data_IF_962150301243
#
_entry.id   IF_962150301243
#
_cell.length_a   1.000
_cell.length_b   1.000
_cell.length_c   1.000
_cell.angle_alpha   90.00
_cell.angle_beta   90.00
_cell.angle_gamma   90.00
#
_symmetry.space_group_name_H-M   'P 1'
#
loop_
_entity.id
_entity.type
_entity.pdbx_description
1 polymer ?
#
# COMPACT_ATOMS: atom_id res chain seq x y z
N UNK A 1 -10.10 -22.49 -14.55
CA UNK A 1 -10.38 -21.92 -13.31
C UNK A 1 -11.46 -20.29 -13.45
N UNK A 2 -12.33 -19.98 -13.00
CA UNK A 2 -12.88 -18.53 -13.37
C UNK A 2 -11.68 -17.41 -12.71
N UNK A 3 -11.72 -16.75 -13.54
CA UNK A 3 -11.06 -15.30 -13.15
C UNK A 3 -11.44 -14.05 -13.62
N UNK A 4 -11.30 -13.07 -13.30
CA UNK A 4 -11.58 -11.47 -13.56
C UNK A 4 -10.77 -11.19 -14.78
N UNK A 5 -10.94 -10.32 -15.94
CA UNK A 5 -10.59 -10.13 -16.46
C UNK A 5 -11.37 -7.96 -17.34
N UNK A 6 -10.33 -7.45 -17.23
CA UNK A 6 -10.46 -6.10 -18.09
C UNK A 6 -10.36 -5.99 -19.14
N UNK A 7 -11.06 -6.15 -20.18
CA UNK A 7 -11.00 -5.75 -21.79
C UNK A 7 -10.90 -4.29 -22.12
N UNK A 8 -11.72 -3.52 -21.44
CA UNK A 8 -11.94 -1.75 -21.68
C UNK A 8 -11.94 -1.12 -20.78
N UNK A 9 -12.62 0.23 -20.83
CA UNK A 9 -12.77 1.20 -19.95
C UNK A 9 -14.29 0.38 -19.37
N UNK A 10 -14.86 0.27 -17.94
CA UNK A 10 -15.66 -0.25 -17.79
C UNK A 10 -16.65 -1.93 -18.53
N UNK A 11 -15.66 -2.43 -19.27
CA UNK A 11 -15.83 -3.68 -19.44
C UNK A 11 -15.18 -4.79 -19.21
N UNK A 12 -15.48 -5.25 -18.02
CA UNK A 12 -15.29 -6.20 -16.73
C UNK A 12 -15.76 -7.36 -16.62
N UNK A 13 -15.05 -8.82 -16.88
CA UNK A 13 -15.92 -10.15 -17.29
C UNK A 13 -15.43 -11.30 -16.38
N UNK A 14 -16.21 -12.17 -15.46
CA UNK A 14 -15.43 -12.86 -14.90
C UNK A 14 -16.00 -14.07 -15.81
N UNK A 15 -14.71 -14.96 -16.17
CA UNK A 15 -14.97 -15.70 -17.25
C UNK A 15 -13.71 -17.18 -16.54
N UNK A 16 -13.82 -18.20 -17.57
CA UNK A 16 -13.14 -18.90 -17.69
C UNK A 16 -11.98 -19.05 -18.13
N UNK A 17 -10.66 -18.93 -17.13
CA UNK A 17 -9.61 -18.96 -17.97
C UNK A 17 -8.86 -20.21 -17.27
N UNK A 18 -7.52 -20.38 -17.86
CA UNK A 18 -6.58 -21.32 -17.71
C UNK A 18 -6.20 -21.55 -16.46
N UNK A 19 -5.86 -22.61 -15.59
CA UNK A 19 -5.21 -22.33 -14.23
C UNK A 19 -3.91 -22.22 -14.35
N UNK A 20 -3.11 -21.22 -13.13
CA UNK A 20 -2.21 -21.71 -12.98
C UNK A 20 -1.04 -22.41 -12.66
N UNK A 21 0.35 -22.80 -13.98
CA UNK A 21 1.23 -23.88 -13.71
C UNK A 21 2.52 -23.03 -13.06
N UNK A 22 3.54 -24.11 -12.58
CA UNK A 22 4.53 -23.59 -12.42
C UNK A 22 5.60 -23.20 -13.19
N UNK A 23 5.92 -22.17 -13.53
CA UNK A 23 6.38 -21.98 -14.65
C UNK A 23 7.95 -22.09 -14.70
N UNK A 24 8.10 -21.18 -13.42
CA UNK A 24 9.70 -21.39 -12.43
C UNK A 24 10.13 -21.93 -11.56
N UNK A 25 11.25 -22.81 -11.17
CA UNK A 25 11.71 -23.17 -10.11
C UNK A 25 11.01 -22.40 -8.92
N UNK A 26 11.15 -21.21 -9.07
CA UNK A 26 11.08 -19.97 -7.86
C UNK A 26 9.58 -19.53 -7.51
N UNK A 27 8.51 -20.45 -8.55
CA UNK A 27 6.95 -19.64 -8.04
C UNK A 27 6.18 -20.70 -7.17
N UNK A 28 5.36 -20.45 -6.38
CA UNK A 28 4.15 -21.60 -5.91
C UNK A 28 2.98 -20.81 -6.51
N UNK A 29 2.29 -21.61 -6.23
CA UNK A 29 0.91 -21.62 -6.44
C UNK A 29 0.07 -21.95 -5.07
N UNK A 30 -1.06 -20.83 -4.75
CA UNK A 30 -1.93 -20.58 -3.35
C UNK A 30 -2.94 -20.83 -4.49
N UNK A 31 -3.85 -21.71 -3.19
CA UNK A 31 -5.66 -21.22 -3.33
C UNK A 31 -6.24 -20.14 -2.40
N UNK A 32 -6.28 -19.05 -3.19
CA UNK A 32 -6.91 -18.09 -2.79
C UNK A 32 -7.89 -18.16 -1.81
N UNK A 33 -7.89 -17.76 -0.13
CA UNK A 33 -9.03 -17.78 0.86
C UNK A 33 -9.55 -16.32 0.48
N UNK A 34 -8.76 -15.26 0.44
CA UNK A 34 -9.24 -13.94 0.60
C UNK A 34 -8.40 -12.64 -1.02
N UNK A 35 -9.21 -11.93 -1.67
CA UNK A 35 -8.74 -11.19 -2.65
C UNK A 35 -9.58 -10.13 -3.02
N UNK A 36 -9.14 -8.76 -3.24
CA UNK A 36 -10.11 -7.41 -3.05
C UNK A 36 -9.52 -6.97 -4.37
N UNK A 37 -10.49 -5.66 -4.26
CA UNK A 37 -10.67 -4.48 -5.25
C UNK A 37 -9.84 -3.65 -4.46
N UNK A 38 -8.29 -3.00 -5.58
CA UNK A 38 -7.72 -1.93 -4.87
C UNK A 38 -8.31 -0.78 -5.47
N UNK A 39 -8.00 0.48 -5.05
CA UNK A 39 -8.12 1.68 -5.64
C UNK A 39 -7.16 1.90 -6.87
N UNK A 40 -6.23 1.13 -7.37
CA UNK A 40 -5.68 0.88 -8.17
C UNK A 40 -5.83 0.20 -9.59
N UNK A 41 -7.05 -0.88 -8.70
CA UNK A 41 -7.27 -1.49 -10.10
C UNK A 41 -8.83 -0.12 -10.99
N UNK A 42 -8.89 0.41 -10.35
CA UNK A 42 -10.05 1.94 -10.91
C UNK A 42 -9.33 2.37 -11.70
N UNK A 43 -8.27 2.66 -11.87
CA UNK A 43 -7.85 3.86 -13.05
C UNK A 43 -7.72 2.90 -14.21
N UNK A 44 -7.23 2.04 -14.55
CA UNK A 44 -7.72 1.05 -16.22
C UNK A 44 -9.30 1.28 -16.30
N UNK A 45 -9.86 0.56 -15.25
CA UNK A 45 -11.10 0.30 -15.43
C UNK A 45 -12.23 1.48 -15.45
N UNK A 46 -11.44 3.09 -15.40
CA UNK A 46 -12.21 4.23 -15.76
C UNK A 46 -11.79 4.60 -17.09
N UNK A 47 -10.51 4.05 -17.72
CA UNK A 47 -9.77 4.63 -18.63
C UNK A 47 -9.02 5.81 -18.19
N UNK A 48 -7.94 6.30 -17.09
CA UNK A 48 -7.61 6.83 -16.26
C UNK A 48 -6.32 6.30 -17.18
N UNK A 49 -6.00 5.31 -16.94
CA UNK A 49 -5.18 4.50 -17.61
C UNK A 49 -5.50 3.83 -18.71
N UNK A 50 -3.87 3.64 -20.07
CA UNK A 50 -4.60 3.06 -20.96
C UNK A 50 -3.90 1.27 -20.71
N UNK A 51 -4.74 0.63 -21.89
CA UNK A 51 -4.76 -0.78 -21.83
C UNK A 51 -4.73 -1.12 -23.28
N UNK A 52 -3.30 -2.04 -23.23
CA UNK A 52 -2.84 -2.35 -24.31
C UNK A 52 -3.35 -3.84 -24.79
N UNK A 53 -4.21 -4.29 -23.86
CA UNK A 53 -4.26 -5.94 -24.06
C UNK A 53 -5.79 -5.90 -22.96
N UNK A 54 -6.28 -7.06 -22.72
CA UNK A 54 -6.89 -7.78 -22.09
C UNK A 54 -6.07 -7.63 -20.42
N UNK A 55 -6.51 -7.02 -19.41
CA UNK A 55 -5.81 -7.53 -18.19
C UNK A 55 -6.31 -7.90 -17.07
N UNK A 56 -5.37 -8.98 -16.51
CA UNK A 56 -6.35 -10.25 -15.18
C UNK A 56 -6.39 -9.33 -14.20
N UNK A 57 -7.66 -9.48 -13.21
CA UNK A 57 -7.34 -8.05 -12.26
C UNK A 57 -6.90 -8.66 -10.79
N UNK A 58 -6.38 -7.75 -10.16
CA UNK A 58 -6.58 -8.22 -8.66
C UNK A 58 -4.76 -8.46 -8.33
N UNK A 59 -4.18 -8.02 -7.37
CA UNK A 59 -3.12 -8.00 -6.43
C UNK A 59 -2.65 -8.04 -5.19
N UNK A 60 -4.19 -8.07 -4.60
CA UNK A 60 -4.24 -8.16 -3.32
C UNK A 60 -4.88 -9.88 -2.95
N UNK A 61 -3.99 -10.24 -2.37
CA UNK A 61 -4.27 -11.61 -1.69
C UNK A 61 -3.48 -12.67 -0.76
N UNK A 62 -4.18 -13.73 -0.25
CA UNK A 62 -3.54 -14.15 0.76
C UNK A 62 -4.40 -15.71 0.67
N UNK A 63 -3.75 -16.73 1.47
CA UNK A 63 -4.40 -17.79 1.15
C UNK A 63 -3.53 -19.17 1.62
N UNK A 64 -3.37 -20.33 0.72
CA UNK A 64 -3.21 -21.66 1.16
C UNK A 64 -1.74 -22.18 -0.08
N UNK A 65 -1.03 -22.21 0.39
CA UNK A 65 0.04 -22.85 -0.64
C UNK A 65 -0.66 -24.21 -0.73
N UNK A 66 -0.17 -24.40 -2.40
CA UNK A 66 -1.22 -26.03 -3.01
C UNK A 66 0.25 -26.83 -3.50
N UNK A 67 1.03 -25.95 -4.14
CA UNK A 67 1.98 -26.26 -4.83
C UNK A 67 3.36 -25.05 -4.65
N UNK A 68 4.47 -25.82 -4.81
CA UNK A 68 6.13 -24.94 -4.92
C UNK A 68 7.17 -25.23 -6.01
N UNK A 69 7.40 -24.59 -6.63
CA UNK A 69 8.42 -25.07 -7.50
C UNK A 69 9.57 -25.65 -6.93
N UNK A 70 10.22 -26.40 -7.32
CA UNK A 70 11.49 -27.53 -6.66
C UNK A 70 12.60 -26.24 -6.23
N UNK A 71 12.84 -24.78 -6.46
CA UNK A 71 14.13 -24.09 -5.75
C UNK A 71 13.38 -22.84 -4.78
N UNK A 72 12.35 -23.54 -4.52
CA UNK A 72 11.39 -22.71 -3.38
C UNK A 72 12.05 -23.18 -1.89
N UNK A 73 12.15 -22.88 -0.88
CA UNK A 73 12.47 -23.11 0.19
C UNK A 73 12.12 -22.22 1.79
N UNK A 74 11.18 -21.58 1.76
CA UNK A 74 10.28 -20.88 2.97
C UNK A 74 9.20 -21.41 3.54
N UNK A 75 8.64 -21.62 1.72
CA UNK A 75 7.02 -22.19 2.44
C UNK A 75 6.49 -23.35 1.52
N UNK A 76 5.44 -23.88 1.88
CA UNK A 76 5.41 -25.14 1.52
C UNK A 76 3.89 -25.60 1.33
N UNK A 77 3.00 -26.48 0.69
CA UNK A 77 1.92 -26.99 0.07
C UNK A 77 1.70 -27.06 1.62
N UNK A 78 0.44 -26.11 1.87
CA UNK A 78 -0.83 -26.28 3.46
C UNK A 78 -0.42 -25.36 4.25
N UNK A 79 0.14 -24.67 3.87
CA UNK A 79 0.94 -23.18 5.11
C UNK A 79 -0.05 -21.89 4.52
N UNK A 80 -0.54 -21.26 5.51
CA UNK A 80 -1.61 -19.70 4.96
C UNK A 80 0.18 -18.99 4.62
N UNK A 81 -0.39 -18.06 3.51
CA UNK A 81 0.52 -17.09 3.39
C UNK A 81 -0.09 -15.81 2.99
N UNK A 82 0.78 -14.66 3.10
CA UNK A 82 0.28 -13.53 2.47
C UNK A 82 1.62 -13.06 1.54
N UNK A 83 1.37 -12.81 0.70
CA UNK A 83 2.21 -12.42 -0.13
C UNK A 83 1.94 -10.27 -0.58
N UNK A 84 3.27 -9.78 -0.47
CA UNK A 84 3.36 -8.24 -1.14
C UNK A 84 2.68 -8.44 -2.80
N UNK A 85 2.08 -7.59 -3.18
CA UNK A 85 1.59 -6.93 -4.55
C UNK A 85 2.50 -6.85 -5.39
N UNK A 86 3.90 -6.36 -4.83
CA UNK A 86 5.07 -6.33 -5.60
C UNK A 86 5.92 -7.69 -5.66
N UNK A 87 6.34 -8.25 -6.31
CA UNK A 87 6.96 -9.62 -5.96
C UNK A 87 8.84 -9.25 -6.23
N UNK A 88 9.35 -9.95 -5.17
CA UNK A 88 10.71 -9.86 -5.14
C UNK A 88 11.41 -11.14 -4.48
N UNK A 89 12.68 -10.92 -5.42
CA UNK A 89 13.94 -12.12 -5.04
C UNK A 89 14.15 -11.77 -3.68
N UNK A 90 14.06 -10.61 -2.86
CA UNK A 90 14.71 -10.68 -1.47
C UNK A 90 16.12 -11.00 -1.19
N UNK A 91 16.72 -10.28 -2.00
CA UNK A 91 18.13 -10.94 -1.98
C UNK A 91 19.07 -10.28 -3.47
N UNK A 92 19.21 -9.26 -4.02
CA UNK A 92 19.27 -8.15 -4.42
C UNK A 92 19.91 -6.87 -3.84
N UNK A 93 20.48 -6.46 -4.50
CA UNK A 93 21.09 -4.74 -3.37
C UNK A 93 20.40 -3.93 -3.46
N UNK A 94 19.42 -4.17 -3.94
CA UNK A 94 18.00 -2.83 -3.42
C UNK A 94 17.04 -3.61 -2.57
N UNK A 95 16.33 -4.83 -2.60
CA UNK A 95 15.96 -6.10 -1.36
C UNK A 95 16.81 -6.00 -0.05
N UNK A 96 18.08 -5.65 -0.28
CA UNK A 96 18.89 -5.70 1.29
C UNK A 96 18.84 -4.47 1.50
N UNK A 97 18.96 -3.35 0.76
CA UNK A 97 18.77 -1.97 1.33
C UNK A 97 17.38 -1.37 1.95
N UNK A 98 16.45 -2.73 1.46
CA UNK A 98 14.96 -2.00 2.55
C UNK A 98 13.91 -2.00 0.67
N UNK A 99 14.28 -1.91 0.05
CA UNK A 99 13.44 -1.51 -1.61
C UNK A 99 13.18 -2.83 -2.06
N UNK A 100 12.49 -3.75 -1.33
CA UNK A 100 12.07 -5.10 -2.33
C UNK A 100 11.36 -4.23 -3.78
N UNK A 101 10.32 -3.45 -3.50
CA UNK A 101 9.48 -2.96 -4.36
C UNK A 101 10.26 -2.01 -5.68
N UNK A 102 12.00 -2.21 -5.22
CA UNK A 102 12.84 -1.46 -6.78
C UNK A 102 13.89 -3.12 -6.89
N UNK A 103 13.16 -3.73 -6.96
CA UNK A 103 13.87 -5.94 -7.14
C UNK A 103 14.19 -5.53 -8.54
N UNK A 104 15.56 -6.14 -8.94
CA UNK A 104 16.41 -6.47 -9.75
C UNK A 104 15.24 -7.58 -10.58
N UNK A 105 14.62 -7.95 -10.13
CA UNK A 105 13.95 -9.45 -10.50
C UNK A 105 12.64 -9.06 -10.29
N UNK A 106 12.03 -7.92 -9.74
CA UNK A 106 10.52 -7.12 -9.65
C UNK A 106 9.89 -7.78 -10.43
N UNK A 107 8.65 -8.11 -10.33
CA UNK A 107 7.41 -8.77 -10.98
C UNK A 107 6.16 -8.02 -10.34
N UNK A 108 4.81 -7.02 -11.02
CA UNK A 108 4.26 -6.67 -10.11
C UNK A 108 2.86 -7.95 -10.33
N UNK A 109 2.45 -8.07 -8.97
CA UNK A 109 0.89 -9.08 -9.10
C UNK A 109 -0.19 -8.91 -9.74
N UNK A 110 -0.82 -9.50 -10.35
CA UNK A 110 -1.85 -9.42 -11.41
C UNK A 110 -2.58 -11.21 -11.19
N UNK A 111 -3.70 -11.26 -11.85
CA UNK A 111 -4.57 -12.46 -11.78
C UNK A 111 -5.13 -12.65 -10.19
N UNK A 112 -4.94 -11.96 -9.11
CA UNK A 112 -5.13 -12.04 -7.97
C UNK A 112 -6.95 -12.71 -7.77
N UNK A 113 -7.83 -11.69 -8.47
CA UNK A 113 -9.01 -12.05 -8.08
C UNK A 113 -9.15 -13.41 -9.03
N UNK A 114 -8.86 -14.39 -8.54
CA UNK A 114 -9.33 -15.96 -9.21
C UNK A 114 -9.65 -16.74 -7.72
N UNK A 115 -9.60 -18.01 -8.05
CA UNK A 115 -9.55 -18.70 -7.11
C UNK A 115 -8.04 -19.57 -6.85
N UNK A 116 -7.20 -19.83 -7.98
CA UNK A 116 -5.77 -20.46 -7.47
C UNK A 116 -5.11 -19.23 -8.16
N UNK A 117 -3.80 -18.73 -7.89
CA UNK A 117 -2.91 -17.83 -8.29
C UNK A 117 -1.55 -18.48 -8.22
N UNK A 118 -0.58 -18.29 -9.31
CA UNK A 118 0.89 -18.06 -9.26
C UNK A 118 1.61 -16.73 -8.64
N UNK A 119 2.71 -16.85 -8.09
CA UNK A 119 3.08 -16.33 -7.23
C UNK A 119 4.89 -16.18 -7.63
N UNK A 120 5.39 -15.67 -8.53
CA UNK A 120 6.55 -15.90 -8.47
C UNK A 120 7.64 -14.96 -7.28
N UNK A 121 8.50 -15.73 -7.49
CA UNK A 121 9.90 -15.24 -6.83
C UNK A 121 9.41 -15.64 -4.92
N UNK A 122 8.81 -17.03 -4.80
CA UNK A 122 7.79 -17.14 -4.14
C UNK A 122 8.67 -16.79 -2.24
N UNK A 123 9.91 -17.50 -2.12
CA UNK A 123 10.64 -17.82 -0.87
C UNK A 123 10.90 -15.88 -0.64
N UNK A 124 10.92 -15.27 -1.67
CA UNK A 124 11.29 -13.78 -1.67
C UNK A 124 9.87 -12.53 -1.37
N UNK A 125 8.72 -13.12 -1.95
CA UNK A 125 7.31 -12.50 -1.77
C UNK A 125 6.19 -13.09 -0.74
N UNK A 126 6.54 -14.73 -0.25
CA UNK A 126 5.56 -14.82 0.32
C UNK A 126 6.27 -14.42 2.08
N UNK A 127 4.77 -15.09 3.19
CA UNK A 127 5.56 -14.88 4.51
C UNK A 127 4.83 -15.65 4.96
N UNK A 128 4.96 -16.95 5.64
CA UNK A 128 3.97 -18.03 5.96
C UNK A 128 3.36 -17.41 7.54
N UNK A 129 1.79 -17.60 7.62
CA UNK A 129 1.59 -17.33 8.89
C UNK A 129 1.96 -18.45 9.90
N UNK A 130 2.40 -18.19 11.40
CA UNK A 130 2.32 -19.18 12.13
C UNK A 130 1.59 -20.67 12.31
N UNK A 131 0.30 -20.38 11.77
CA UNK A 131 -0.82 -21.37 12.19
C UNK A 131 -1.66 -20.79 11.07
N UNK A 132 -2.71 -22.22 10.34
CA UNK A 132 -3.65 -21.35 10.04
C UNK A 132 -4.48 -20.37 10.67
N UNK A 133 -5.26 -19.06 10.37
CA UNK A 133 -5.54 -17.96 10.77
C UNK A 133 -7.21 -18.45 10.86
N UNK A 134 -8.01 -18.28 11.68
CA UNK A 134 -9.37 -18.14 11.73
C UNK A 134 -9.83 -17.51 10.39
N UNK A 135 -11.37 -17.62 10.11
CA UNK A 135 -11.89 -17.20 8.95
C UNK A 135 -12.07 -15.49 9.17
N UNK A 136 -12.24 -15.06 10.15
CA UNK A 136 -12.67 -13.49 10.81
C UNK A 136 -11.16 -13.18 10.85
N UNK A 137 -9.98 -13.52 10.84
CA UNK A 137 -8.75 -13.01 10.52
C UNK A 137 -8.41 -12.44 9.01
N UNK A 138 -8.69 -13.30 8.13
CA UNK A 138 -8.08 -13.21 7.03
C UNK A 138 -8.87 -12.03 6.32
N UNK A 139 -9.80 -11.24 6.45
CA UNK A 139 -10.00 -10.05 5.74
C UNK A 139 -8.81 -8.83 6.65
N UNK A 140 -8.55 -8.84 7.69
CA UNK A 140 -7.18 -8.60 8.09
C UNK A 140 -5.99 -8.77 7.71
N UNK A 141 -5.60 -10.23 7.38
CA UNK A 141 -4.02 -10.67 6.84
C UNK A 141 -4.16 -10.36 5.25
N UNK A 142 -5.23 -10.17 4.88
CA UNK A 142 -5.19 -9.45 3.36
C UNK A 142 -5.52 -8.14 3.30
N UNK A 143 -5.18 -7.50 3.88
CA UNK A 143 -4.73 -5.78 4.46
C UNK A 143 -3.45 -5.59 4.17
N UNK A 144 -2.78 -6.49 4.77
CA UNK A 144 -1.72 -6.83 4.79
C UNK A 144 -0.33 -6.80 3.25
N UNK A 145 -1.18 -7.60 2.55
CA UNK A 145 -0.67 -7.76 0.92
C UNK A 145 -0.58 -6.76 0.17
N UNK A 146 -1.06 -5.53 0.70
CA UNK A 146 -0.62 -3.89 -0.51
C UNK A 146 -1.19 -3.07 0.77
N UNK A 147 -2.78 -2.45 1.45
CA UNK A 147 -3.11 -1.23 1.83
C UNK A 147 -2.29 -0.85 3.06
N UNK A 148 -2.40 -1.97 4.06
CA UNK A 148 -1.70 -1.57 5.68
C UNK A 148 0.14 -1.52 5.21
N UNK A 149 0.59 -2.42 4.63
CA UNK A 149 1.93 -2.51 4.48
C UNK A 149 2.88 -0.89 3.63
N UNK A 150 1.37 -0.64 2.16
CA UNK A 150 1.49 0.98 1.72
C UNK A 150 1.21 2.14 3.12
N UNK A 151 0.49 1.86 3.79
CA UNK A 151 -0.18 2.87 4.66
C UNK A 151 1.33 3.05 5.95
N UNK A 152 1.73 1.74 5.93
CA UNK A 152 2.99 1.30 6.77
C UNK A 152 4.36 2.37 6.37
N UNK A 153 4.56 1.84 4.76
CA UNK A 153 5.49 2.69 4.19
C UNK A 153 5.21 4.02 4.31
N UNK A 154 3.84 4.48 3.88
CA UNK A 154 4.06 5.83 3.92
C UNK A 154 4.21 6.82 5.42
N UNK A 155 4.29 6.34 6.46
CA UNK A 155 4.35 6.13 7.94
C UNK A 155 5.93 6.20 7.88
N UNK A 156 6.61 5.35 7.40
CA UNK A 156 7.73 5.12 7.77
C UNK A 156 8.94 6.07 7.03
N UNK A 157 8.57 6.62 5.49
CA UNK A 157 8.95 7.77 5.01
C UNK A 157 8.75 8.51 5.47
N UNK A 158 7.78 8.77 5.86
CA UNK A 158 7.52 10.05 7.00
C UNK A 158 8.04 10.18 7.97
N UNK A 159 8.81 9.20 8.47
CA UNK A 159 9.85 9.37 9.57
C UNK A 159 9.02 9.23 11.11
N UNK A 160 7.42 9.20 11.06
CA UNK A 160 6.63 8.80 12.17
C UNK A 160 7.21 8.79 13.44
N UNK A 161 7.39 9.08 14.82
CA UNK A 161 8.39 8.64 15.29
C UNK A 161 7.62 8.98 17.13
N UNK A 162 7.74 8.41 17.97
CA UNK A 162 7.30 8.68 19.49
C UNK A 162 6.97 10.32 19.92
N UNK A 163 6.16 10.47 20.13
CA UNK A 163 5.70 11.55 21.01
C UNK A 163 5.36 12.80 19.57
N UNK A 164 5.62 12.67 18.47
CA UNK A 164 5.70 13.27 17.17
C UNK A 164 4.46 13.75 16.66
N UNK A 165 4.23 14.50 15.73
CA UNK A 165 2.70 14.99 14.80
C UNK A 165 2.88 14.35 13.98
N UNK A 166 1.64 13.39 13.40
CA UNK A 166 1.75 12.71 12.19
C UNK A 166 0.75 13.55 11.46
N UNK A 167 0.25 13.79 9.71
CA UNK A 167 -0.87 14.34 9.41
C UNK A 167 -1.15 13.08 7.89
N UNK A 168 -2.42 12.68 8.13
CA UNK A 168 -2.97 11.86 6.73
C UNK A 168 -3.63 12.55 5.86
N UNK A 169 -2.68 12.69 4.99
CA UNK A 169 -3.22 13.49 3.56
C UNK A 169 -4.06 12.04 2.88
N UNK A 170 -5.66 12.00 2.71
CA UNK A 170 -6.31 11.18 2.43
C UNK A 170 -6.81 10.54 3.57
N UNK A 171 -7.76 9.78 2.80
CA UNK A 171 -8.76 8.98 3.87
C UNK A 171 -9.32 7.45 3.59
N UNK A 172 -8.87 7.32 2.52
CA UNK A 172 -9.01 6.02 1.16
C UNK A 172 -8.19 4.76 2.45
N UNK A 173 -8.75 3.56 2.30
CA UNK A 173 -7.65 2.40 2.93
C UNK A 173 -6.65 2.72 3.09
N UNK A 174 -5.28 3.27 2.06
CA UNK A 174 -4.01 3.26 2.80
C UNK A 174 -3.91 4.83 3.63
N UNK A 175 -5.07 5.42 3.29
CA UNK A 175 -4.55 6.43 4.67
C UNK A 175 -4.91 5.97 5.93
N UNK A 176 -6.13 5.50 6.29
CA UNK A 176 -6.39 4.69 7.41
C UNK A 176 -5.36 3.80 7.66
N UNK A 177 -4.94 2.78 7.13
CA UNK A 177 -3.50 2.21 7.68
C UNK A 177 -2.42 2.71 7.92
N UNK A 178 -2.69 4.38 7.41
CA UNK A 178 -1.57 5.20 7.72
C UNK A 178 -1.61 5.96 9.16
N UNK A 179 -3.23 5.82 9.30
CA UNK A 179 -3.21 5.87 10.82
C UNK A 179 -2.94 5.24 11.56
N UNK A 180 -3.56 3.61 11.67
CA UNK A 180 -2.96 2.95 12.68
C UNK A 180 -1.47 2.60 12.26
N UNK A 181 -0.73 3.01 11.30
CA UNK A 181 1.14 3.06 11.56
C UNK A 181 1.65 4.35 12.10
N UNK A 182 0.46 5.10 12.49
CA UNK A 182 1.43 6.14 12.97
C UNK A 182 0.96 6.00 14.21
N UNK A 183 -0.03 5.43 14.75
CA UNK A 183 -0.51 4.77 16.04
C UNK A 183 0.35 3.84 16.71
N UNK A 184 1.01 2.83 15.55
CA UNK A 184 1.93 1.71 15.88
C UNK A 184 3.47 2.29 16.82
N UNK A 185 3.40 3.27 15.85
CA UNK A 185 4.74 3.92 15.64
C UNK A 185 5.36 4.90 16.87
N UNK A 186 3.92 5.32 17.79
CA UNK A 186 3.99 6.24 18.82
C UNK A 186 3.91 7.67 18.28
N UNK A 187 3.33 8.09 17.62
CA UNK A 187 2.78 9.08 17.07
C UNK A 187 1.77 9.87 18.32
N UNK A 188 1.80 10.72 18.62
CA UNK A 188 1.24 11.51 19.99
C UNK A 188 -0.05 12.59 19.11
N UNK A 189 -0.14 13.19 18.24
CA UNK A 189 -1.11 13.95 17.92
C UNK A 189 -1.08 13.21 16.49
N UNK A 190 -2.31 12.73 15.81
CA UNK A 190 -2.35 12.47 14.55
C UNK A 190 -3.42 13.34 13.66
N UNK A 191 -3.37 13.38 12.60
CA UNK A 191 -4.82 14.23 12.04
C UNK A 191 -5.07 13.84 10.68
N UNK A 192 -6.33 13.49 10.67
CA UNK A 192 -6.82 12.74 9.53
C UNK A 192 -7.28 13.70 8.73
N UNK A 193 -6.89 14.03 7.64
CA UNK A 193 -7.57 14.71 6.59
C UNK A 193 -9.23 14.00 5.96
N UNK A 194 -10.03 13.92 6.34
CA UNK A 194 -11.28 13.30 5.90
C UNK A 194 -12.15 14.48 5.66
N UNK A 195 -13.59 14.15 4.99
CA UNK A 195 -14.61 14.80 4.77
C UNK A 195 -15.84 13.69 4.57
N UNK A 196 -15.46 12.34 5.12
CA UNK A 196 -16.43 11.13 4.61
C UNK A 196 -17.05 10.94 6.20
N UNK A 197 -18.00 10.87 6.44
CA UNK A 197 -18.27 10.74 8.29
C UNK A 197 -17.87 9.31 8.37
N UNK A 198 -18.23 8.07 8.00
CA UNK A 198 -17.67 6.96 8.04
C UNK A 198 -16.04 6.77 8.62
N UNK A 199 -15.52 7.57 7.54
CA UNK A 199 -13.95 7.50 7.56
C UNK A 199 -13.48 7.99 8.38
N UNK A 200 -14.03 9.04 8.90
CA UNK A 200 -13.45 9.29 10.05
C UNK A 200 -13.64 9.14 11.71
N UNK A 201 -14.77 8.06 11.38
CA UNK A 201 -15.29 7.24 12.38
C UNK A 201 -14.09 6.20 12.58
N UNK A 202 -13.54 5.56 11.87
CA UNK A 202 -12.72 4.45 11.33
C UNK A 202 -11.30 5.54 12.02
N UNK A 203 -10.87 6.67 11.38
CA UNK A 203 -9.61 6.74 11.65
C UNK A 203 -9.53 7.00 13.38
N UNK A 204 -10.74 7.78 13.76
CA UNK A 204 -11.23 7.96 15.31
C UNK A 204 -10.52 6.85 15.78
N UNK A 205 -11.12 6.12 15.43
CA UNK A 205 -10.82 4.42 16.42
C UNK A 205 -9.53 3.42 15.85
N UNK A 206 -8.99 4.48 14.59
CA UNK A 206 -7.71 3.81 14.33
C UNK A 206 -6.49 4.37 15.47
N UNK A 207 -7.03 5.56 15.52
CA UNK A 207 -5.81 6.08 16.21
C UNK A 207 -5.52 7.46 15.78
N UNK A 208 -6.63 8.70 15.38
CA UNK A 208 -6.59 10.00 14.98
C UNK A 208 -6.98 10.53 16.24
N UNK A 209 -6.41 11.53 16.54
CA UNK A 209 -6.10 12.65 17.59
C UNK A 209 -7.77 13.72 16.93
N UNK A 210 -7.18 14.03 15.93
CA UNK A 210 -8.26 15.08 15.28
C UNK A 210 -8.44 15.03 13.59
N UNK A 211 -9.51 15.40 13.66
CA UNK A 211 -10.14 15.56 11.62
C UNK A 211 -10.01 16.96 11.11
N UNK A 212 -9.78 17.00 9.99
CA UNK A 212 -9.59 18.13 9.52
C UNK A 212 -10.61 17.69 8.20
N UNK A 213 -11.26 18.42 8.11
CA UNK A 213 -12.38 18.32 6.56
C UNK A 213 -11.70 19.32 5.29
N UNK A 214 -11.37 20.36 5.73
CA UNK A 214 -10.79 21.42 4.80
C UNK A 214 -9.28 20.72 4.00
N UNK A 215 -9.46 21.78 2.70
CA UNK A 215 -8.71 20.97 1.96
C UNK A 215 -7.57 22.23 1.31
N UNK A 216 -6.67 22.10 0.22
CA UNK A 216 -5.66 22.76 -0.45
C UNK A 216 -5.43 24.16 1.43
N UNK A 217 -5.32 25.35 1.15
CA UNK A 217 -4.49 25.84 1.31
C UNK A 217 -5.72 26.08 2.96
N UNK A 218 -6.64 26.08 3.27
CA UNK A 218 -7.72 26.25 4.37
C UNK A 218 -7.74 24.91 5.55
N UNK A 219 -7.23 23.52 4.42
CA UNK A 219 -6.42 22.30 5.10
C UNK A 219 -4.97 23.22 5.79
N UNK A 220 -4.47 23.18 5.27
CA UNK A 220 -2.82 23.79 5.70
C UNK A 220 -3.11 24.44 6.97
N UNK A 221 -3.69 25.87 6.89
CA UNK A 221 -4.36 26.79 7.99
C UNK A 221 -4.79 25.84 8.83
N UNK A 222 -5.44 25.12 8.66
CA UNK A 222 -6.30 23.94 10.12
C UNK A 222 -5.29 23.16 10.50
N UNK A 223 -4.11 22.58 9.71
CA UNK A 223 -3.19 22.32 10.00
C UNK A 223 -2.41 22.97 11.27
N UNK A 224 -1.84 23.93 10.63
CA UNK A 224 -0.86 24.74 11.24
C UNK A 224 -1.33 25.54 12.66
N UNK A 225 -2.90 25.80 13.09
CA UNK A 225 -3.32 26.10 13.94
C UNK A 225 -3.81 25.00 15.16
N UNK A 226 -3.76 23.33 14.61
CA UNK A 226 -3.42 22.41 15.71
C UNK A 226 -2.04 22.43 15.79
N UNK A 227 -1.06 23.04 15.04
CA UNK A 227 0.25 22.56 15.39
C UNK A 227 1.22 23.47 15.64
N UNK A 228 0.57 24.71 16.41
CA UNK A 228 0.93 25.97 16.65
C UNK A 228 1.70 26.76 15.87
N UNK A 229 1.38 27.10 14.62
CA UNK A 229 1.53 27.42 13.53
C UNK A 229 2.86 27.01 12.84
N UNK A 230 3.29 26.02 13.25
CA UNK A 230 4.44 25.45 13.03
C UNK A 230 3.91 24.42 11.48
N UNK A 231 3.32 23.37 11.31
CA UNK A 231 2.88 22.54 10.94
C UNK A 231 3.80 20.91 11.26
N UNK A 232 3.59 19.56 10.70
CA UNK A 232 3.54 18.52 11.57
C UNK A 232 4.81 18.14 10.48
N UNK A 233 5.65 17.10 11.77
CA UNK A 233 7.05 16.12 11.72
C UNK A 233 7.04 15.42 10.45
N UNK A 234 5.93 14.95 10.33
CA UNK A 234 5.73 13.83 9.39
C UNK A 234 4.38 14.11 8.82
N UNK A 235 4.72 14.17 7.45
CA UNK A 235 3.30 14.18 6.58
C UNK A 235 3.20 12.85 5.58
N UNK A 236 1.71 12.18 5.92
CA UNK A 236 1.90 10.89 5.10
C UNK A 236 0.84 11.50 3.76
N UNK A 237 1.35 11.17 2.84
CA UNK A 237 0.00 11.62 0.93
C UNK A 237 0.06 10.24 0.43
N UNK A 238 -1.19 10.18 0.79
CA UNK A 238 -2.22 8.72 0.42
C UNK A 238 -2.85 9.33 -0.68
N UNK A 239 -3.16 10.15 -1.66
CA UNK A 239 -4.02 10.35 -2.78
C UNK A 239 -3.06 10.19 -4.00
N UNK A 240 -2.35 11.34 -4.59
CA UNK A 240 -1.37 11.15 -5.55
C UNK A 240 -1.91 11.68 -6.25
N UNK A 241 -2.41 13.17 -6.11
CA UNK A 241 -3.35 14.35 -6.84
C UNK A 241 -2.35 15.94 -6.77
N UNK A 242 -2.04 16.73 -7.24
CA UNK A 242 -1.34 17.95 -7.67
C UNK A 242 -1.69 18.83 -6.19
N UNK A 243 -2.89 18.80 -6.54
CA UNK A 243 -3.82 19.59 -4.65
C UNK A 243 -2.97 18.53 -3.71
N UNK A 244 -2.78 17.20 -3.38
CA UNK A 244 -2.58 16.61 -1.90
C UNK A 244 -1.34 16.51 -1.78
N UNK A 245 -0.66 16.39 -2.95
CA UNK A 245 0.52 16.92 -2.99
C UNK A 245 1.32 18.08 -2.36
N UNK A 246 1.03 19.34 -3.54
CA UNK A 246 0.77 20.48 -2.63
C UNK A 246 0.76 21.04 -1.10
N UNK A 247 -0.70 20.17 -0.80
CA UNK A 247 -1.00 20.25 0.59
C UNK A 247 -0.12 19.62 1.27
N UNK A 248 0.14 18.57 1.25
CA UNK A 248 1.11 17.24 2.38
C UNK A 248 2.23 18.23 2.66
N UNK A 249 2.79 19.05 1.31
CA UNK A 249 4.58 19.37 1.68
C UNK A 249 4.41 20.76 2.15
N UNK A 250 3.17 21.68 1.63
CA UNK A 250 2.97 22.93 2.88
C UNK A 250 2.18 22.75 4.64
N UNK A 251 1.55 21.42 4.52
CA UNK A 251 1.30 20.87 5.56
C UNK A 251 2.69 20.78 6.76
N UNK A 252 3.70 20.15 6.14
CA UNK A 252 5.43 20.07 6.79
C UNK A 252 5.51 20.79 7.41
N UNK A 253 6.44 21.14 8.74
CA UNK A 253 6.94 22.05 8.87
C UNK A 253 8.59 21.63 7.94
N UNK A 254 9.00 23.06 8.15
CA UNK A 254 10.70 22.80 7.66
C UNK A 254 11.71 21.73 9.00
N UNK A 255 12.58 21.15 8.22
CA UNK A 255 12.76 19.74 8.39
C UNK A 255 12.18 18.59 8.99
N UNK A 256 10.67 18.77 8.35
CA UNK A 256 9.84 17.56 8.05
C UNK A 256 9.76 16.74 7.32
N UNK A 257 9.48 15.33 7.42
CA UNK A 257 9.16 14.56 6.14
C UNK A 257 7.76 14.56 5.21
N UNK A 258 7.91 14.12 4.38
CA UNK A 258 6.70 13.70 3.47
C UNK A 258 6.95 12.45 3.20
N UNK A 259 6.36 11.26 3.52
CA UNK A 259 5.77 9.93 3.36
C UNK A 259 5.10 10.25 1.59
N UNK A 260 5.17 9.95 0.49
CA UNK A 260 4.23 9.71 -0.30
C UNK A 260 3.74 8.05 -0.93
N UNK A 261 2.75 7.78 -0.92
CA UNK A 261 2.25 6.91 -1.80
C UNK A 261 1.25 6.50 -2.44
N UNK A 262 0.55 7.89 -2.98
CA UNK A 262 -0.53 7.96 -3.67
C UNK A 262 0.22 8.11 -4.66
N UNK A 263 -0.47 7.18 -5.56
CA UNK A 263 0.34 7.09 -7.09
C UNK A 263 0.42 7.86 -7.94
N UNK A 264 1.22 9.04 -8.41
CA UNK A 264 1.11 10.31 -9.14
C UNK A 264 -0.39 10.51 -10.33
N UNK A 265 -1.22 11.71 -10.47
CA UNK A 265 -1.03 11.55 -11.70
C UNK A 265 -1.29 13.22 -12.26
N UNK A 266 -0.67 13.76 -13.10
CA UNK A 266 -0.18 14.67 -13.41
C UNK A 266 0.16 15.95 -11.98
N UNK A 267 1.25 15.37 -11.41
CA UNK A 267 1.84 15.54 -10.13
C UNK A 267 3.27 16.54 -10.78
N UNK A 268 3.53 18.06 -10.50
CA UNK A 268 4.93 18.54 -10.91
C UNK A 268 5.34 19.06 -9.62
N UNK A 269 6.70 19.36 -9.33
CA UNK A 269 7.31 19.92 -8.05
C UNK A 269 8.25 20.82 -8.23
N UNK A 270 7.66 21.61 -8.04
CA UNK A 270 8.99 23.07 -8.39
C UNK A 270 10.40 23.23 -7.64
N UNK A 271 11.53 22.23 -8.02
CA UNK A 271 12.91 22.67 -7.23
C UNK A 271 13.62 23.69 -6.83
N UNK A 272 12.99 25.07 -7.24
CA UNK A 272 13.24 25.87 -6.27
C UNK A 272 12.40 25.87 -5.52
N UNK A 273 10.87 26.04 -5.24
CA UNK A 273 10.30 26.08 -4.14
C UNK A 273 10.51 24.55 -2.85
N UNK A 274 11.00 23.55 -3.19
CA UNK A 274 11.47 22.30 -2.57
C UNK A 274 12.64 22.55 -2.09
N UNK A 275 13.46 23.36 -2.86
CA UNK A 275 15.00 23.87 -2.28
C UNK A 275 15.09 24.53 -0.99
N UNK A 276 13.34 26.09 -0.69
CA UNK A 276 13.83 26.74 -0.01
C UNK A 276 12.39 26.36 0.87
N UNK A 277 11.53 25.55 0.57
CA UNK A 277 10.95 24.80 1.69
C UNK A 277 11.47 23.51 2.68
N UNK A 278 12.82 23.30 2.49
CA UNK A 278 13.54 22.49 3.32
C UNK A 278 13.14 21.30 4.33
N UNK A 279 12.45 20.49 3.27
CA UNK A 279 11.84 19.38 3.69
C UNK A 279 12.57 17.65 3.32
N UNK A 280 12.25 16.80 3.47
CA UNK A 280 12.62 15.32 2.77
C UNK A 280 10.92 14.59 2.47
N UNK A 281 11.64 14.33 1.39
CA UNK A 281 10.33 13.92 0.60
C UNK A 281 11.09 12.34 -0.15
N UNK A 282 10.20 11.36 0.44
CA UNK A 282 10.69 9.75 0.68
C UNK A 282 8.62 8.86 -0.09
N UNK A 283 9.18 8.28 -1.26
CA UNK A 283 7.86 7.94 -1.62
C UNK A 283 7.67 6.75 -2.66
N UNK A 284 7.36 6.30 -3.20
CA UNK A 284 6.74 5.64 -4.41
C UNK A 284 6.08 4.29 -3.96
N UNK A 285 6.14 3.50 -4.80
CA UNK A 285 5.93 1.95 -4.98
C UNK A 285 6.23 1.44 -3.09
N UNK A 286 5.31 1.10 -2.09
CA UNK A 286 5.89 0.27 -0.90
C UNK A 286 6.47 -0.97 -0.98
N UNK A 287 7.09 -0.89 -0.53
CA UNK A 287 8.42 -2.32 -0.15
C UNK A 287 7.71 -3.11 0.82
N UNK A 288 6.41 -3.24 0.61
CA UNK A 288 5.44 -3.94 1.29
C UNK A 288 6.04 -5.61 2.36
N UNK A 289 6.69 -6.32 1.30
CA UNK A 289 7.60 -7.41 1.88
C UNK A 289 8.66 -7.19 3.13
N UNK A 290 9.27 -5.96 2.94
CA UNK A 290 9.92 -5.42 4.16
C UNK A 290 9.24 -5.44 5.84
N UNK A 291 8.21 -5.24 5.35
CA UNK A 291 7.26 -5.09 6.70
C UNK A 291 6.21 -5.92 6.89
N UNK A 292 6.11 -7.03 5.64
CA UNK A 292 4.88 -7.73 6.21
C UNK A 292 5.66 -8.73 6.98
N UNK A 293 6.70 -9.40 7.38
CA UNK A 293 6.65 -10.48 8.65
C UNK A 293 6.43 -9.65 10.05
N UNK A 294 6.52 -8.55 10.18
CA UNK A 294 5.96 -7.83 11.31
C UNK A 294 4.40 -7.12 11.50
N UNK A 295 3.94 -7.51 9.98
CA UNK A 295 2.58 -7.36 10.37
C UNK A 295 1.71 -8.38 10.30
N UNK A 296 1.94 -9.78 10.03
CA UNK A 296 1.51 -10.99 10.27
C UNK A 296 1.73 -11.80 10.86
#
# INVERSE_FOLDING_TARGET
>A
MLGTVLYSPGDIRCEEIAEPEILHPTDAILKLSATCICGSDLWPYRGLQPLNEPMHMGHEYCGVVVEVGGAVKTVKPGQFVVGSFCCSDNTCPHCRFGFPSSCENREFMGRAQAPLLRVPLADGTLVATPHMPDEDLIPSLLATSDVLGTGWYAADAARVRPGGTAVVVGDGAVGLMGVLAAKQMGAETIIAMSRHKSRQDLALEFGATHIVSERGADGVARIRDLTGGVGAESVLECVGTQESMSQAIAAARPGGSVGFVGVPHGVELDGQQLFFAQKNLLGGPAPVRRFLPALI
#
